data_IF_986738384778
#
_entry.id   IF_986738384778
#
_cell.length_a   1.000
_cell.length_b   1.000
_cell.length_c   1.000
_cell.angle_alpha   90.00
_cell.angle_beta   90.00
_cell.angle_gamma   90.00
#
_symmetry.space_group_name_H-M   'P 1'
#
loop_
_entity.id
_entity.type
_entity.pdbx_description
1 polymer ?
#
# COMPACT_ATOMS: atom_id res chain seq x y z
N UNK A 1 18.48 10.15 -6.69
CA UNK A 1 17.48 9.82 -5.22
C UNK A 1 16.93 8.97 -5.25
N UNK A 2 16.31 7.84 -4.70
CA UNK A 2 15.62 7.16 -4.67
C UNK A 2 14.02 7.85 -4.55
N UNK A 3 12.87 7.45 -4.62
CA UNK A 3 11.80 7.74 -3.96
C UNK A 3 11.58 7.39 -2.58
N UNK A 4 12.22 6.38 -1.79
CA UNK A 4 11.86 6.37 -0.75
C UNK A 4 13.19 7.36 0.16
N UNK A 5 13.98 7.65 -0.56
CA UNK A 5 14.89 8.56 0.06
C UNK A 5 14.35 10.16 0.31
N UNK A 6 13.82 10.41 -1.07
CA UNK A 6 12.54 11.67 -1.04
C UNK A 6 11.34 11.48 -0.35
N UNK A 7 10.95 10.90 -0.39
CA UNK A 7 9.55 10.32 1.16
C UNK A 7 10.49 10.75 2.43
N UNK A 8 11.42 9.81 3.19
CA UNK A 8 12.13 9.98 4.31
C UNK A 8 12.63 11.90 4.26
N UNK A 9 12.65 12.41 3.51
CA UNK A 9 13.20 13.85 3.19
C UNK A 9 11.82 14.84 3.21
N UNK A 10 10.50 14.22 2.98
CA UNK A 10 9.46 15.24 3.12
C UNK A 10 9.38 15.42 4.17
N UNK A 11 8.02 16.24 4.40
CA UNK A 11 6.80 16.32 5.51
C UNK A 11 6.22 15.38 5.70
N UNK A 12 6.22 14.38 5.17
CA UNK A 12 5.01 13.10 5.11
C UNK A 12 5.09 12.66 6.47
N UNK A 13 4.37 11.99 6.99
CA UNK A 13 4.22 10.86 8.35
C UNK A 13 2.98 9.89 7.50
N UNK A 14 2.93 8.80 7.93
CA UNK A 14 1.92 8.06 7.77
C UNK A 14 1.62 6.59 8.33
N UNK A 15 0.56 6.16 8.12
CA UNK A 15 0.47 4.58 9.03
C UNK A 15 0.27 3.70 7.31
N UNK A 16 0.36 2.56 7.82
CA UNK A 16 0.51 1.87 6.71
C UNK A 16 -0.17 0.45 6.82
N UNK A 17 -1.68 -0.23 6.56
CA UNK A 17 -1.91 -1.27 6.50
C UNK A 17 -1.99 -1.74 5.02
N UNK A 18 -1.42 -3.02 5.25
CA UNK A 18 -1.43 -3.96 3.78
C UNK A 18 -1.62 -5.19 4.13
N UNK A 19 -2.27 -6.20 3.15
CA UNK A 19 -2.78 -7.55 3.61
C UNK A 19 -2.68 -8.14 2.49
N UNK A 20 -2.74 -9.63 2.50
CA UNK A 20 -2.36 -10.44 1.18
C UNK A 20 -1.14 -10.06 0.60
N UNK A 21 -0.60 -9.19 0.27
CA UNK A 21 0.83 -8.60 -0.71
C UNK A 21 0.80 -7.17 -0.86
N UNK A 22 2.42 -6.83 -0.84
CA UNK A 22 2.51 -5.53 -0.52
C UNK A 22 3.43 -5.17 0.87
N UNK A 23 3.85 -6.09 1.28
CA UNK A 23 4.41 -5.89 2.32
C UNK A 23 5.86 -5.53 2.48
N UNK A 24 6.05 -6.40 1.45
CA UNK A 24 8.08 -5.76 1.49
C UNK A 24 8.31 -4.31 1.18
N UNK A 25 7.02 -3.29 0.97
CA UNK A 25 7.36 -1.81 1.01
C UNK A 25 7.83 -1.43 2.43
N UNK A 26 7.06 -2.15 3.64
CA UNK A 26 7.21 -1.55 4.73
C UNK A 26 9.41 -1.57 4.93
N UNK A 27 9.68 -3.22 3.93
CA UNK A 27 11.08 -3.61 4.23
C UNK A 27 11.99 -2.66 3.31
N UNK A 28 11.38 -2.25 2.52
CA UNK A 28 11.96 -1.11 1.87
C UNK A 28 12.35 0.18 2.48
N UNK A 29 11.18 0.81 2.74
CA UNK A 29 11.26 1.78 3.77
C UNK A 29 11.62 1.64 4.80
N UNK A 30 12.08 0.45 5.68
CA UNK A 30 13.25 0.33 6.74
C UNK A 30 14.41 0.31 6.52
N UNK A 31 14.71 -0.02 4.96
CA UNK A 31 16.04 -0.27 4.85
C UNK A 31 16.54 1.15 4.63
N UNK A 32 15.79 2.16 4.02
CA UNK A 32 16.29 3.47 3.61
C UNK A 32 16.42 3.99 4.90
N UNK A 33 18.01 4.61 5.28
CA UNK A 33 17.95 5.74 6.39
C UNK A 33 16.85 6.70 6.40
N UNK A 34 16.04 7.00 7.82
CA UNK A 34 15.32 8.42 7.51
C UNK A 34 14.21 7.82 7.91
N UNK A 35 13.66 6.41 8.10
CA UNK A 35 12.56 5.97 8.21
C UNK A 35 11.63 6.62 9.29
N UNK A 36 12.30 7.59 10.51
CA UNK A 36 11.71 7.42 11.38
C UNK A 36 10.75 8.81 11.26
N UNK A 37 11.08 9.58 10.30
CA UNK A 37 10.78 10.53 9.74
C UNK A 37 9.32 10.62 9.10
N UNK A 38 9.14 9.30 8.37
CA UNK A 38 8.37 8.69 7.40
C UNK A 38 6.84 7.98 8.19
N UNK A 39 7.73 6.91 8.82
CA UNK A 39 6.56 5.56 9.24
C UNK A 39 6.57 5.95 11.03
N UNK A 40 4.95 6.44 10.92
CA UNK A 40 4.53 6.15 12.56
C UNK A 40 3.93 5.05 12.87
N UNK A 41 3.38 4.22 12.03
CA UNK A 41 2.74 2.84 12.44
C UNK A 41 2.86 2.16 11.11
N UNK A 42 2.78 0.32 11.43
CA UNK A 42 2.38 -0.57 10.00
C UNK A 42 1.59 -1.43 10.83
N UNK A 43 0.59 -2.17 10.15
CA UNK A 43 0.11 -3.00 10.76
C UNK A 43 -0.21 -4.36 9.48
N UNK A 44 0.24 -5.78 9.50
CA UNK A 44 -0.17 -6.42 8.43
C UNK A 44 -1.18 -7.47 8.86
N UNK A 45 -2.79 -7.11 8.78
CA UNK A 45 -3.65 -7.45 9.29
C UNK A 45 -4.00 -8.73 8.02
N UNK A 46 -4.00 -9.65 8.44
CA UNK A 46 -3.83 -11.16 7.37
C UNK A 46 -4.67 -11.74 7.96
N UNK A 47 -5.07 -12.09 8.93
CA UNK A 47 -5.92 -13.25 9.16
C UNK A 47 -7.72 -12.45 8.72
N UNK A 48 -8.46 -13.30 8.59
CA UNK A 48 -9.91 -12.14 7.86
C UNK A 48 -10.39 -11.66 9.25
N UNK A 49 -10.53 -12.13 10.83
CA UNK A 49 -10.96 -11.23 12.23
C UNK A 49 -9.71 -10.17 12.19
N UNK A 50 -8.24 -10.62 12.18
CA UNK A 50 -7.47 -9.10 12.09
C UNK A 50 -8.24 -8.33 11.15
N UNK A 51 -8.43 -8.46 9.98
CA UNK A 51 -8.75 -7.16 8.60
C UNK A 51 -9.93 -6.52 9.15
N UNK A 52 -11.28 -7.68 9.85
CA UNK A 52 -12.36 -7.35 10.87
C UNK A 52 -12.74 -6.58 11.69
N UNK A 53 -11.71 -6.92 12.98
CA UNK A 53 -11.04 -6.21 14.19
C UNK A 53 -10.64 -4.50 13.56
N UNK A 54 -9.71 -4.55 12.28
CA UNK A 54 -9.17 -3.30 12.14
C UNK A 54 -10.30 -2.38 11.57
N UNK A 55 -10.81 -2.72 10.51
CA UNK A 55 -12.14 -2.17 9.83
C UNK A 55 -13.58 -2.08 10.34
N UNK A 56 -13.65 -3.00 11.92
CA UNK A 56 -15.03 -2.64 12.78
C UNK A 56 -15.93 -3.48 11.96
N UNK A 57 -15.79 -3.98 10.84
CA UNK A 57 -16.73 -4.82 10.17
C UNK A 57 -16.52 -5.81 9.24
N UNK A 58 -16.54 -6.99 8.98
CA UNK A 58 -16.29 -7.37 8.21
C UNK A 58 -16.42 -7.45 6.24
N UNK A 59 -15.26 -6.73 5.74
CA UNK A 59 -15.54 -6.56 3.97
C UNK A 59 -16.46 -7.43 3.42
N UNK A 60 -17.04 -7.18 2.64
CA UNK A 60 -17.66 -7.80 1.22
C UNK A 60 -16.81 -8.75 0.47
N UNK A 61 -15.71 -8.18 0.27
CA UNK A 61 -14.60 -9.00 -0.18
C UNK A 61 -13.23 -8.48 -0.28
N UNK A 62 -12.13 -9.09 0.24
CA UNK A 62 -10.85 -8.93 0.88
C UNK A 62 -10.10 -7.70 -0.16
N UNK A 63 -10.04 -8.74 -0.94
CA UNK A 63 -8.30 -7.78 -2.28
C UNK A 63 -9.85 -6.85 -3.39
N UNK A 64 -10.15 -5.94 -2.39
CA UNK A 64 -11.33 -4.75 -3.64
C UNK A 64 -10.94 -3.39 -3.42
N UNK A 65 -11.51 -2.39 -4.08
CA UNK A 65 -11.10 -0.92 -4.19
C UNK A 65 -11.37 -0.74 -2.49
N UNK A 66 -12.95 -1.55 -2.46
CA UNK A 66 -13.63 -0.97 -1.06
C UNK A 66 -12.81 -1.01 -0.05
N UNK A 67 -12.02 -2.61 0.43
CA UNK A 67 -11.30 -2.37 1.07
C UNK A 67 -10.17 -1.89 1.54
N UNK A 68 -9.21 -2.20 0.22
CA UNK A 68 -7.89 -0.69 0.14
C UNK A 68 -8.34 0.43 0.67
N UNK A 69 -9.63 1.07 0.48
CA UNK A 69 -10.09 2.57 0.79
C UNK A 69 -10.29 2.89 2.17
N UNK A 70 -11.16 1.75 2.76
CA UNK A 70 -11.08 1.66 3.97
C UNK A 70 -9.99 1.54 5.05
N UNK A 71 -8.96 0.77 4.34
CA UNK A 71 -7.45 0.47 5.01
C UNK A 71 -7.20 1.91 5.00
N UNK A 72 -7.13 2.28 4.17
CA UNK A 72 -5.97 3.69 3.85
C UNK A 72 -6.71 4.69 4.72
N UNK A 73 -8.27 4.47 5.03
CA UNK A 73 -8.65 5.42 5.81
C UNK A 73 -8.70 5.23 7.34
N UNK A 74 -8.36 4.28 7.32
CA UNK A 74 -8.25 3.74 9.05
C UNK A 74 -6.69 4.10 9.25
N UNK A 75 -5.97 4.14 8.59
CA UNK A 75 -4.70 4.44 8.52
C UNK A 75 -4.60 5.68 8.49
N UNK A 76 -5.38 6.45 8.18
CA UNK A 76 -5.20 8.08 7.95
C UNK A 76 -5.61 8.51 9.24
N UNK A 77 -6.59 8.00 9.78
CA UNK A 77 -7.16 8.67 11.20
C UNK A 77 -6.15 8.52 12.00
N UNK A 78 -5.54 7.29 12.55
CA UNK A 78 -4.53 6.45 13.64
C UNK A 78 -3.09 7.36 13.19
N UNK A 79 -2.82 7.83 11.80
CA UNK A 79 -1.65 8.76 11.58
C UNK A 79 -2.14 10.00 12.34
N UNK A 80 -3.23 10.60 12.02
CA UNK A 80 -3.69 12.03 12.58
C UNK A 80 -3.69 12.11 14.32
N UNK A 81 -4.19 10.86 14.98
CA UNK A 81 -4.00 10.51 15.85
C UNK A 81 -2.94 10.41 16.82
N UNK A 82 -1.45 10.48 16.03
CA UNK A 82 -0.01 10.86 16.36
C UNK A 82 -0.19 12.27 17.01
N UNK A 83 -0.58 13.47 16.46
CA UNK A 83 -0.45 14.48 16.11
C UNK A 83 0.32 14.87 15.00
N UNK A 84 0.44 16.67 15.12
CA UNK A 84 1.42 17.36 13.84
C UNK A 84 0.89 17.17 12.90
N UNK A 85 1.32 17.67 11.73
CA UNK A 85 0.59 18.21 10.10
C UNK A 85 1.27 16.76 9.38
N UNK A 86 0.42 17.15 7.80
CA UNK A 86 1.18 16.40 6.58
C UNK A 86 1.06 14.63 7.24
N UNK A 87 -0.26 14.26 7.59
CA UNK A 87 -0.61 13.08 7.55
C UNK A 87 -1.08 11.77 6.64
N UNK A 88 -0.75 10.66 6.27
CA UNK A 88 -1.41 9.93 5.29
C UNK A 88 -1.55 8.73 5.72
N UNK A 89 -2.53 7.85 5.33
CA UNK A 89 -2.84 6.68 5.52
C UNK A 89 -2.80 6.13 4.27
N UNK A 90 -1.82 4.32 4.11
CA UNK A 90 -1.85 3.80 2.77
C UNK A 90 -2.24 2.66 3.48
N UNK A 91 -3.28 1.98 2.28
CA UNK A 91 -3.86 0.91 2.15
C UNK A 91 -3.87 -0.13 1.82
N UNK A 92 -3.96 -1.44 1.62
CA UNK A 92 -3.30 -1.99 0.27
C UNK A 92 -3.73 -3.78 0.55
N UNK A 93 -4.75 -3.91 -0.18
CA UNK A 93 -4.82 -5.43 -0.06
C UNK A 93 -5.07 -6.35 -1.58
N UNK A 94 -4.22 -7.68 -1.94
CA UNK A 94 -3.79 -8.24 -2.52
C UNK A 94 -4.15 -9.42 -2.74
N UNK A 95 -4.11 -10.15 -3.66
CA UNK A 95 -4.78 -11.55 -3.78
C UNK A 95 -3.44 -12.07 -4.97
N UNK A 96 -2.41 -12.53 -4.13
CA UNK A 96 -1.63 -13.30 -5.36
C UNK A 96 -1.40 -14.65 -5.33
N UNK A 97 -0.63 -14.88 -5.94
CA UNK A 97 -0.28 -16.42 -6.47
C UNK A 97 -0.12 -17.05 -5.06
N UNK A 98 -0.68 -18.58 -4.63
CA UNK A 98 -0.51 -19.01 -3.51
C UNK A 98 -0.08 -20.76 -3.97
N UNK A 99 0.23 -21.79 -3.09
CA UNK A 99 0.20 -23.03 -3.36
C UNK A 99 -0.77 -23.68 -3.61
N UNK A 100 -1.85 -23.38 -3.55
CA UNK A 100 -3.17 -23.68 -4.23
C UNK A 100 -3.52 -22.60 -5.72
N UNK A 101 -4.41 -24.41 -6.60
CA UNK A 101 -4.79 -23.54 -7.55
C UNK A 101 -5.30 -22.62 -7.18
N UNK A 102 -5.77 -21.52 -7.43
CA UNK A 102 -6.46 -19.83 -7.44
C UNK A 102 -7.97 -20.02 -8.51
N UNK A 103 -8.77 -19.60 -8.40
CA UNK A 103 -9.77 -19.49 -9.10
C UNK A 103 -9.96 -17.84 -9.16
N UNK A 104 -9.70 -16.85 -8.64
CA UNK A 104 -9.87 -15.85 -9.38
C UNK A 104 -8.56 -15.33 -9.26
N UNK A 105 -8.36 -13.85 -10.41
CA UNK A 105 -7.16 -13.19 -10.68
C UNK A 105 -6.53 -12.70 -9.25
N UNK A 106 -5.13 -13.04 -9.78
CA UNK A 106 -4.31 -12.18 -8.74
C UNK A 106 -4.17 -10.73 -9.40
N UNK A 107 -4.18 -9.54 -8.15
CA UNK A 107 -4.33 -8.09 -8.19
C UNK A 107 -4.00 -7.87 -6.96
N UNK A 108 -4.04 -6.64 -6.96
CA UNK A 108 -3.78 -5.92 -5.74
C UNK A 108 -4.88 -4.19 -6.11
N UNK A 109 -5.33 -3.85 -5.09
CA UNK A 109 -5.94 -2.77 -4.91
C UNK A 109 -5.14 -1.77 -4.04
N UNK A 110 -4.80 -0.88 -4.19
CA UNK A 110 -4.06 0.39 -2.75
C UNK A 110 -4.43 1.59 -2.78
N UNK A 111 -5.32 2.18 -1.74
CA UNK A 111 -4.82 3.72 -2.34
C UNK A 111 -4.21 4.29 -0.77
N UNK A 112 -4.30 5.87 -1.26
CA UNK A 112 -3.21 6.78 -0.33
C UNK A 112 -4.15 8.16 0.24
N UNK A 113 -4.44 8.18 1.40
CA UNK A 113 -5.81 8.89 2.28
C UNK A 113 -4.50 10.12 2.43
N UNK A 114 -5.15 11.27 1.75
CA UNK A 114 -3.92 12.70 3.02
C UNK A 114 -5.57 13.42 3.27
N UNK A 115 -5.74 14.98 3.76
CA UNK A 115 -6.53 15.36 4.13
C UNK A 115 -7.39 15.75 2.89
N UNK A 116 -6.53 15.82 1.60
CA UNK A 116 -7.41 16.93 0.79
C UNK A 116 -8.08 15.57 -0.27
N UNK A 117 -7.62 14.47 -0.36
CA UNK A 117 -8.84 12.87 -0.86
C UNK A 117 -8.01 12.10 -1.38
N UNK A 118 -8.88 10.95 -1.28
CA UNK A 118 -8.23 9.40 -1.50
C UNK A 118 -7.90 9.21 -3.22
N UNK A 119 -6.80 8.92 -3.52
CA UNK A 119 -6.32 8.04 -4.58
C UNK A 119 -6.29 6.87 -4.58
N UNK A 120 -7.08 6.24 -5.46
CA UNK A 120 -6.62 4.81 -5.32
C UNK A 120 -6.16 4.59 -7.06
N UNK A 121 -5.79 2.91 -6.81
CA UNK A 121 -4.98 2.29 -7.87
C UNK A 121 -5.46 0.44 -7.52
N UNK A 122 -5.22 0.10 -8.80
CA UNK A 122 -5.60 -1.37 -9.29
C UNK A 122 -4.57 -1.81 -10.03
N UNK A 123 -3.74 -2.97 -9.85
CA UNK A 123 -2.65 -3.76 -10.83
C UNK A 123 -3.48 -4.86 -10.42
N UNK A 124 -3.22 -5.56 -12.02
CA UNK A 124 -3.63 -7.07 -12.44
C UNK A 124 -2.57 -7.65 -12.54
N UNK A 125 -1.84 -8.76 -11.79
CA UNK A 125 -0.38 -9.06 -11.86
C UNK A 125 -0.81 -10.42 -12.77
N UNK A 126 0.49 -10.79 -13.19
CA UNK A 126 0.89 -12.07 -14.24
C UNK A 126 0.77 -13.11 -13.62
N UNK A 127 -0.54 -14.00 -13.58
CA UNK A 127 -0.25 -15.34 -12.89
C UNK A 127 0.48 -16.67 -13.09
N UNK A 128 0.96 -16.22 -14.11
CA UNK A 128 2.31 -17.40 -14.63
C UNK A 128 3.65 -17.05 -13.81
N UNK A 129 3.66 -15.72 -13.10
CA UNK A 129 4.55 -15.36 -12.31
C UNK A 129 4.87 -16.04 -11.20
N UNK A 130 5.88 -16.35 -10.26
CA UNK A 130 6.10 -16.43 -8.87
C UNK A 130 5.73 -15.74 -8.11
N UNK A 131 4.87 -16.25 -6.74
CA UNK A 131 4.66 -14.95 -5.78
C UNK A 131 6.11 -13.80 -5.72
N UNK A 132 6.96 -14.48 -5.61
CA UNK A 132 8.09 -13.04 -5.25
C UNK A 132 8.17 -12.29 -6.30
N UNK A 133 7.81 -12.67 -7.51
CA UNK A 133 8.00 -11.87 -8.64
C UNK A 133 6.52 -10.98 -8.69
N UNK A 134 5.40 -11.26 -8.15
CA UNK A 134 4.40 -10.49 -7.99
C UNK A 134 5.00 -9.76 -7.18
N UNK A 135 5.41 -10.35 -5.96
CA UNK A 135 5.23 -9.03 -4.76
C UNK A 135 6.95 -8.16 -5.18
N UNK A 136 7.61 -8.30 -5.97
CA UNK A 136 8.75 -7.20 -6.30
C UNK A 136 7.78 -6.66 -7.20
N UNK A 137 7.20 -7.03 -8.43
CA UNK A 137 6.94 -5.93 -9.12
C UNK A 137 5.40 -5.46 -8.38
N UNK A 138 4.37 -5.64 -7.65
CA UNK A 138 3.44 -4.94 -6.75
C UNK A 138 4.50 -3.82 -5.76
N UNK A 139 6.00 -4.15 -5.22
CA UNK A 139 6.11 -2.96 -4.30
C UNK A 139 6.69 -2.55 -5.54
N UNK A 140 7.03 -1.59 -6.46
CA UNK A 140 7.14 -1.20 -7.12
C UNK A 140 6.37 -0.05 -7.58
N UNK A 141 5.30 -0.56 -8.16
CA UNK A 141 4.17 -0.02 -8.57
C UNK A 141 3.64 0.80 -7.08
N UNK A 142 3.49 0.32 -5.63
CA UNK A 142 3.39 0.96 -4.36
C UNK A 142 4.47 2.15 -3.80
N UNK A 143 5.48 2.06 -4.33
CA UNK A 143 6.75 2.81 -4.30
C UNK A 143 6.42 4.06 -5.02
N UNK A 144 6.32 4.14 -6.34
CA UNK A 144 5.90 4.53 -7.45
C UNK A 144 5.12 5.78 -6.97
N UNK A 145 3.64 4.69 -6.97
CA UNK A 145 2.43 5.55 -6.40
C UNK A 145 2.49 6.84 -5.58
N UNK A 146 3.75 5.93 -4.60
CA UNK A 146 3.51 6.91 -3.26
C UNK A 146 4.13 8.56 -3.32
N UNK A 147 5.43 8.14 -4.46
CA UNK A 147 5.75 9.24 -5.30
C UNK A 147 5.02 10.15 -6.17
N UNK A 148 4.20 9.70 -6.72
CA UNK A 148 2.94 9.88 -7.38
C UNK A 148 2.26 11.58 -6.23
N UNK A 149 1.50 10.65 -5.60
CA UNK A 149 0.61 10.96 -4.70
C UNK A 149 1.29 12.23 -3.53
N UNK A 150 2.06 11.94 -2.91
CA UNK A 150 3.52 12.71 -1.92
C UNK A 150 4.05 13.37 -2.72
N UNK A 151 5.22 13.17 -3.35
CA UNK A 151 5.88 14.25 -3.92
C UNK A 151 5.57 14.88 -5.09
N UNK A 152 4.62 14.78 -5.65
CA UNK A 152 4.56 15.53 -7.16
C UNK A 152 5.07 15.02 -8.42
N UNK A 153 5.64 13.57 -8.48
CA UNK A 153 6.24 12.89 -8.96
C UNK A 153 5.36 12.45 -9.95
N UNK A 154 5.99 13.00 -11.64
CA UNK A 154 5.32 12.25 -12.90
C UNK A 154 4.29 11.06 -12.69
N UNK A 155 3.85 11.22 -13.46
CA UNK A 155 3.53 9.09 -13.59
C UNK A 155 4.00 7.89 -14.22
N UNK A 156 4.39 8.60 -14.51
CA UNK A 156 5.20 7.72 -16.14
C UNK A 156 6.05 6.17 -15.56
N UNK A 157 6.79 6.51 -14.29
CA UNK A 157 7.25 5.00 -13.32
C UNK A 157 6.34 4.63 -12.85
N UNK A 158 4.84 4.69 -12.59
CA UNK A 158 3.81 4.32 -12.31
C UNK A 158 2.89 3.70 -13.07
N UNK A 159 2.80 4.13 -14.38
CA UNK A 159 2.27 3.90 -15.90
C UNK A 159 2.92 2.67 -16.15
N UNK A 160 4.22 2.85 -16.16
CA UNK A 160 5.03 1.66 -16.68
C UNK A 160 4.73 0.63 -15.94
N UNK A 161 4.93 0.56 -14.52
CA UNK A 161 4.79 -0.21 -13.69
C UNK A 161 3.19 -1.36 -13.91
N UNK A 162 2.33 -0.20 -14.11
CA UNK A 162 0.94 -0.86 -14.50
C UNK A 162 0.95 -1.58 -15.31
N UNK A 163 1.73 -1.23 -16.81
CA UNK A 163 1.67 -2.19 -17.56
C UNK A 163 2.10 -3.30 -18.02
N UNK A 164 3.76 -3.21 -17.18
CA UNK A 164 4.41 -4.62 -17.58
C UNK A 164 4.64 -5.01 -16.52
N UNK A 165 3.74 -5.18 -14.91
CA UNK A 165 3.74 -6.76 -14.08
C UNK A 165 2.72 -7.52 -14.47
#
# INVERSE_FOLDING_TARGET
>A
MSTIQALHDSHWRGVFHITGGGASLLSELLAVPGASRTLLDASIPYAGQALTDLLGTPPEQAASQATARALAMAAYQRAVGFGGTDHFGFGCTASLVTDRTKRGQTRAHWAIQTIGATQDFYLELDATKTRDEQEAGLRQALTASLGVVLLGNDDTGLQLSLIHI
#
